data_IF_221077734540
#
_entry.id   IF_221077734540
#
_cell.length_a   1.000
_cell.length_b   1.000
_cell.length_c   1.000
_cell.angle_alpha   90.00
_cell.angle_beta   90.00
_cell.angle_gamma   90.00
#
_symmetry.space_group_name_H-M   'P 1'
#
loop_
_entity.id
_entity.type
_entity.pdbx_description
1 polymer ?
#
# COMPACT_ATOMS: atom_id res chain seq x y z
N UNK A 1 -27.63 -0.32 -25.18
CA UNK A 1 -26.70 -1.83 -24.69
C UNK A 1 -26.07 -1.51 -23.05
N UNK A 2 -26.40 -2.52 -22.35
CA UNK A 2 -25.73 -2.11 -21.04
C UNK A 2 -24.81 -3.43 -20.65
N UNK A 3 -23.35 -2.50 -20.22
CA UNK A 3 -22.12 -3.26 -20.04
C UNK A 3 -22.02 -3.34 -18.58
N UNK A 4 -21.87 -4.40 -18.16
CA UNK A 4 -21.19 -5.12 -16.34
C UNK A 4 -20.02 -4.77 -16.02
N UNK A 5 -19.63 -3.45 -15.62
CA UNK A 5 -18.14 -3.87 -14.58
C UNK A 5 -17.99 -4.36 -13.35
N UNK A 6 -17.25 -5.48 -13.90
CA UNK A 6 -17.01 -6.30 -12.41
C UNK A 6 -15.56 -5.72 -12.05
N UNK A 7 -14.80 -6.08 -10.74
CA UNK A 7 -14.00 -5.84 -10.08
C UNK A 7 -12.92 -6.63 -10.50
N UNK A 8 -12.11 -6.46 -10.67
CA UNK A 8 -10.61 -7.44 -11.57
C UNK A 8 -9.97 -8.46 -10.26
N UNK A 9 -9.70 -7.95 -9.54
CA UNK A 9 -9.41 -9.24 -8.59
C UNK A 9 -10.22 -8.42 -6.74
N UNK A 10 -10.06 -9.21 -6.33
CA UNK A 10 -10.51 -9.44 -4.77
C UNK A 10 -10.06 -8.40 -4.09
N UNK A 11 -10.64 -7.52 -3.21
CA UNK A 11 -9.85 -6.40 -2.54
C UNK A 11 -11.25 -5.51 -1.95
N UNK A 12 -10.34 -4.59 -1.30
CA UNK A 12 -11.46 -3.46 -0.93
C UNK A 12 -11.79 -1.76 -1.42
N UNK A 13 -13.06 -1.50 -1.76
CA UNK A 13 -13.25 -0.51 -2.21
C UNK A 13 -12.40 0.50 -1.55
N UNK A 14 -11.82 1.66 -1.81
CA UNK A 14 -11.24 2.75 -1.05
C UNK A 14 -11.82 4.26 -1.42
N UNK A 15 -12.42 3.85 -2.61
CA UNK A 15 -13.13 5.48 -3.37
C UNK A 15 -14.24 4.77 -4.36
N UNK A 16 -15.51 5.26 -4.03
CA UNK A 16 -16.59 4.98 -4.92
C UNK A 16 -16.63 6.51 -6.02
N UNK A 17 -16.29 6.29 -6.90
CA UNK A 17 -15.55 7.33 -7.93
C UNK A 17 -17.00 8.26 -8.72
N UNK A 18 -17.94 6.94 -9.11
CA UNK A 18 -19.05 7.03 -10.16
C UNK A 18 -20.73 6.79 -9.04
N UNK A 19 -21.24 7.85 -9.77
CA UNK A 19 -22.71 8.08 -8.93
C UNK A 19 -24.27 7.27 -9.83
N UNK A 20 -24.97 6.97 -9.40
CA UNK A 20 -25.84 6.96 -10.28
C UNK A 20 -26.61 7.88 -11.08
N UNK A 21 -26.71 8.45 -12.34
CA UNK A 21 -27.06 9.49 -13.33
C UNK A 21 -25.81 10.18 -13.87
N UNK A 22 -24.44 9.69 -12.80
CA UNK A 22 -23.35 10.74 -13.51
C UNK A 22 -22.97 9.81 -15.02
N UNK A 23 -21.93 10.86 -15.91
CA UNK A 23 -21.81 10.26 -17.16
C UNK A 23 -20.18 9.41 -16.88
N UNK A 24 -19.69 8.56 -16.99
CA UNK A 24 -18.32 8.13 -16.75
C UNK A 24 -18.19 7.95 -18.31
N UNK A 25 -16.53 8.67 -18.61
CA UNK A 25 -16.04 8.60 -19.84
C UNK A 25 -14.57 8.02 -20.06
N UNK A 26 -14.18 7.83 -20.57
CA UNK A 26 -12.86 7.21 -21.02
C UNK A 26 -11.76 7.85 -21.37
N UNK A 27 -12.19 8.89 -22.19
CA UNK A 27 -11.59 9.84 -22.81
C UNK A 27 -11.42 11.22 -21.68
N UNK A 28 -12.03 11.37 -20.66
CA UNK A 28 -11.81 12.74 -20.08
C UNK A 28 -10.64 13.03 -19.00
N UNK A 29 -9.47 12.42 -19.17
CA UNK A 29 -8.50 12.66 -18.20
C UNK A 29 -7.79 13.95 -18.37
N UNK A 30 -8.37 14.99 -19.48
CA UNK A 30 -8.02 16.11 -19.55
C UNK A 30 -8.54 17.28 -19.52
N UNK A 31 -9.93 17.40 -18.69
CA UNK A 31 -10.98 18.29 -18.54
C UNK A 31 -11.90 18.32 -17.52
N UNK A 32 -11.65 19.02 -16.22
CA UNK A 32 -11.96 19.61 -15.05
C UNK A 32 -13.17 19.08 -14.25
N UNK A 33 -13.66 18.00 -14.63
CA UNK A 33 -15.25 17.65 -13.98
C UNK A 33 -15.50 16.13 -14.43
N UNK A 34 -14.81 15.24 -15.43
CA UNK A 34 -15.23 14.25 -15.60
C UNK A 34 -14.29 12.96 -15.15
N UNK A 35 -14.82 12.05 -13.49
CA UNK A 35 -13.90 12.01 -12.93
C UNK A 35 -14.26 10.24 -14.04
N UNK A 36 -12.78 9.80 -14.65
CA UNK A 36 -12.85 8.34 -15.64
C UNK A 36 -12.97 7.33 -14.96
N UNK A 37 -12.87 7.20 -13.31
CA UNK A 37 -12.79 5.87 -12.64
C UNK A 37 -14.25 5.88 -11.97
N UNK A 38 -14.35 4.21 -12.13
CA UNK A 38 -16.12 3.86 -11.11
C UNK A 38 -15.68 3.60 -9.67
N UNK A 39 -14.49 3.03 -9.60
CA UNK A 39 -14.09 2.92 -8.12
C UNK A 39 -12.37 2.39 -7.48
N UNK A 40 -11.85 2.61 -7.18
CA UNK A 40 -10.41 2.41 -6.46
C UNK A 40 -10.46 1.22 -6.09
N UNK A 41 -10.14 0.17 -6.23
CA UNK A 41 -9.83 -0.99 -5.51
C UNK A 41 -8.61 -1.56 -5.29
N UNK A 42 -8.06 -1.15 -3.81
CA UNK A 42 -6.67 -1.99 -3.14
C UNK A 42 -6.98 -3.60 -2.55
N UNK A 43 -6.03 -3.93 -3.27
CA UNK A 43 -5.62 -5.67 -3.02
C UNK A 43 -5.15 -5.49 -1.37
N UNK A 44 -5.95 -6.56 -0.49
CA UNK A 44 -5.03 -6.40 1.26
C UNK A 44 -4.10 -7.57 1.14
N UNK A 45 -4.36 -8.19 0.11
CA UNK A 45 -3.25 -9.32 0.18
C UNK A 45 -1.58 -9.28 0.64
N UNK A 46 -1.44 -8.10 -0.24
CA UNK A 46 0.12 -7.99 -0.39
C UNK A 46 0.50 -6.69 0.19
N UNK A 47 0.15 -6.53 1.91
CA UNK A 47 0.79 -5.88 2.34
C UNK A 47 2.45 -5.79 2.78
N UNK A 48 3.10 -4.48 2.81
CA UNK A 48 4.12 -4.09 2.27
C UNK A 48 4.24 -3.04 3.91
N UNK A 49 5.46 -3.17 4.51
CA UNK A 49 5.46 -2.02 5.42
C UNK A 49 6.73 -0.88 4.92
N UNK A 50 7.33 0.35 4.89
CA UNK A 50 7.51 0.92 4.66
C UNK A 50 8.21 1.47 6.04
N UNK A 51 9.57 0.85 6.35
CA UNK A 51 10.25 1.71 7.50
C UNK A 51 11.77 2.98 6.83
N UNK A 52 11.73 3.81 7.86
CA UNK A 52 12.73 4.58 7.11
C UNK A 52 13.50 4.24 8.49
N UNK A 53 14.81 3.83 7.71
CA UNK A 53 16.00 3.68 8.97
C UNK A 53 17.07 4.53 8.22
N UNK A 54 17.58 5.23 9.79
CA UNK A 54 18.99 6.41 9.74
C UNK A 54 20.04 5.42 9.14
N UNK A 55 20.90 6.44 8.33
CA UNK A 55 21.73 5.87 7.62
C UNK A 55 22.97 5.32 8.22
N UNK A 56 23.31 5.96 9.82
CA UNK A 56 24.01 5.52 10.87
C UNK A 56 23.98 3.84 11.53
N UNK A 57 22.59 3.65 10.72
CA UNK A 57 21.97 1.86 10.96
C UNK A 57 21.74 1.12 9.68
N UNK A 58 22.03 1.63 8.90
CA UNK A 58 21.48 1.00 7.12
C UNK A 58 22.79 -0.68 7.26
N UNK A 59 23.79 -0.12 8.00
CA UNK A 59 25.09 -1.38 7.55
C UNK A 59 24.82 -2.67 8.78
N UNK A 60 23.70 -2.26 9.91
CA UNK A 60 22.79 -3.31 10.18
C UNK A 60 21.95 -4.55 9.78
N UNK A 61 21.32 -3.62 8.76
CA UNK A 61 20.20 -4.05 8.06
C UNK A 61 20.32 -5.30 7.23
N UNK A 62 19.96 -6.38 7.23
CA UNK A 62 20.34 -7.03 6.50
C UNK A 62 18.95 -7.45 5.49
N UNK A 63 18.87 -8.49 4.26
CA UNK A 63 18.01 -8.81 3.56
C UNK A 63 17.63 -10.23 3.74
N UNK A 64 16.35 -10.50 4.11
CA UNK A 64 15.67 -11.42 4.79
C UNK A 64 15.55 -11.70 6.87
N UNK A 65 16.27 -10.33 6.84
CA UNK A 65 16.54 -10.45 8.38
C UNK A 65 15.11 -10.52 9.02
N UNK A 66 14.49 -11.31 10.20
CA UNK A 66 13.97 -11.20 11.16
C UNK A 66 13.12 -10.55 11.49
N UNK A 67 11.98 -9.58 11.49
CA UNK A 67 11.86 -8.52 12.15
C UNK A 67 10.65 -8.45 12.56
N UNK A 68 10.16 -7.97 14.00
CA UNK A 68 8.97 -7.68 14.79
C UNK A 68 8.62 -6.56 14.42
N UNK A 69 7.26 -6.06 13.86
CA UNK A 69 6.61 -5.07 14.07
C UNK A 69 5.57 -4.89 14.73
N UNK A 70 5.13 -3.92 15.51
CA UNK A 70 4.16 -3.52 16.08
C UNK A 70 3.49 -2.13 15.54
N UNK A 71 1.99 -2.32 15.57
CA UNK A 71 1.12 -1.62 14.78
C UNK A 71 0.70 -0.57 16.26
N UNK A 72 0.57 0.63 15.79
CA UNK A 72 -0.06 1.36 17.15
C UNK A 72 -1.41 1.36 17.28
N UNK A 73 -2.18 0.57 16.63
CA UNK A 73 -3.80 0.33 16.49
C UNK A 73 -3.67 -0.86 17.63
N UNK A 74 -2.50 -1.62 17.69
CA UNK A 74 -2.42 -3.05 18.48
C UNK A 74 -1.06 -3.11 18.76
N UNK A 75 -0.59 -2.44 20.30
CA UNK A 75 0.52 -2.84 20.95
C UNK A 75 0.75 -4.10 21.47
N UNK A 76 -0.27 -4.79 21.87
CA UNK A 76 0.01 -5.94 22.33
C UNK A 76 0.44 -7.13 20.95
N UNK A 77 0.39 -6.66 19.35
CA UNK A 77 -0.13 -7.68 19.31
C UNK A 77 1.31 -7.27 17.87
N UNK A 78 2.37 -8.37 18.12
CA UNK A 78 3.70 -8.75 17.56
C UNK A 78 3.73 -9.44 16.30
N UNK A 79 3.56 -8.60 15.18
CA UNK A 79 3.65 -9.42 13.89
C UNK A 79 5.02 -9.53 13.49
N UNK A 80 5.39 -10.80 13.26
CA UNK A 80 6.72 -11.39 12.26
C UNK A 80 6.51 -10.72 11.14
N UNK A 81 7.92 -10.61 10.83
CA UNK A 81 7.96 -10.10 9.17
C UNK A 81 9.59 -10.12 8.63
N UNK A 82 9.85 -10.17 7.29
CA UNK A 82 11.06 -10.00 7.38
C UNK A 82 11.46 -8.86 6.09
N UNK A 83 12.92 -8.28 5.94
CA UNK A 83 13.21 -7.20 5.14
C UNK A 83 13.28 -7.64 3.79
N UNK A 84 12.20 -7.54 2.93
CA UNK A 84 12.55 -7.89 1.48
C UNK A 84 13.02 -7.21 0.19
N UNK A 85 13.52 -6.08 0.53
CA UNK A 85 14.34 -5.04 0.00
C UNK A 85 14.24 -3.88 0.91
N UNK A 86 15.98 -3.17 0.68
CA UNK A 86 16.40 -2.06 1.08
C UNK A 86 16.86 -1.20 -0.31
N UNK A 87 16.18 -0.06 -0.21
CA UNK A 87 16.11 0.74 -1.28
C UNK A 87 17.58 1.93 -0.72
N UNK A 88 18.19 1.75 -1.41
CA UNK A 88 19.26 2.40 -0.93
C UNK A 88 19.67 3.84 -1.38
N UNK A 89 18.55 4.09 -1.83
CA UNK A 89 18.72 5.38 -2.88
C UNK A 89 18.17 6.23 -0.86
N UNK A 90 19.55 6.90 -0.48
CA UNK A 90 19.47 7.86 0.78
C UNK A 90 18.33 8.82 0.60
N UNK A 91 17.19 9.49 1.33
CA UNK A 91 17.06 10.43 1.32
C UNK A 91 17.56 11.77 2.03
N UNK A 92 18.47 12.54 0.70
CA UNK A 92 19.35 13.84 1.50
C UNK A 92 18.72 14.63 2.59
N UNK A 93 17.67 14.88 2.50
CA UNK A 93 16.60 15.93 3.29
C UNK A 93 16.94 14.94 4.81
N UNK A 94 16.45 14.18 4.72
CA UNK A 94 16.11 13.38 6.19
C UNK A 94 17.71 12.39 6.55
N UNK A 95 18.53 12.37 5.98
CA UNK A 95 19.54 10.77 6.08
C UNK A 95 18.77 9.80 6.15
N UNK A 96 17.82 9.20 6.00
CA UNK A 96 17.34 7.93 6.11
C UNK A 96 17.09 7.30 4.52
N UNK A 97 17.22 6.35 5.00
CA UNK A 97 16.94 5.02 4.08
C UNK A 97 15.96 4.30 4.24
N UNK A 98 15.38 4.15 2.89
CA UNK A 98 13.84 3.22 3.15
C UNK A 98 14.11 1.78 2.85
N UNK A 99 13.53 0.72 3.80
CA UNK A 99 13.21 -0.44 4.10
C UNK A 99 11.67 -1.05 4.17
N UNK A 100 11.90 -1.92 3.28
CA UNK A 100 10.59 -2.81 2.99
C UNK A 100 10.36 -3.94 3.34
N UNK A 101 9.21 -4.14 3.83
CA UNK A 101 9.33 -4.99 5.70
C UNK A 101 7.81 -6.15 4.58
N UNK A 102 7.89 -7.01 4.82
CA UNK A 102 7.05 -8.35 3.90
C UNK A 102 6.38 -8.10 5.49
N UNK A 103 5.20 -8.10 5.88
CA UNK A 103 4.34 -9.46 7.04
C UNK A 103 4.21 -10.75 6.54
N UNK A 104 4.83 -11.80 7.67
CA UNK A 104 4.30 -13.01 7.31
C UNK A 104 3.07 -13.57 8.01
N UNK A 105 2.42 -12.67 8.88
CA UNK A 105 0.90 -13.04 9.24
C UNK A 105 0.29 -12.19 8.65
N UNK A 106 -1.05 -12.41 7.98
CA UNK A 106 -1.83 -11.94 7.18
C UNK A 106 -3.09 -12.01 8.29
N UNK A 107 -3.80 -11.10 8.84
CA UNK A 107 -4.99 -11.41 9.98
C UNK A 107 -5.84 -9.88 8.95
N UNK A 108 -7.12 -10.21 9.24
CA UNK A 108 -8.26 -9.76 8.97
C UNK A 108 -8.37 -8.56 9.42
N UNK A 109 -7.49 -8.28 10.64
CA UNK A 109 -7.81 -6.82 10.89
C UNK A 109 -6.86 -5.57 10.74
N UNK A 110 -6.02 -5.68 9.72
CA UNK A 110 -5.48 -5.51 9.08
C UNK A 110 -6.14 -4.77 7.52
N UNK A 111 -7.41 -4.23 7.72
CA UNK A 111 -7.85 -4.01 6.49
C UNK A 111 -8.52 -2.09 6.51
#
# INVERSE_FOLDING_TARGET
DFNVVRAPFAGVVTAKAAQPGEIVSPLSAGGGFTRTGIGTIVDMESLEIEVEVGESYIGRVQPKMPVETVLNAYPEWKIPGEVIAIIPTADRGKATVKVRVALKVKDPRIV
#
